data_IF_708330008978
#
_entry.id   IF_708330008978
#
_cell.length_a   1.000
_cell.length_b   1.000
_cell.length_c   1.000
_cell.angle_alpha   90.00
_cell.angle_beta   90.00
_cell.angle_gamma   90.00
#
_symmetry.space_group_name_H-M   'P 1'
#
loop_
_entity.id
_entity.type
_entity.pdbx_description
1 polymer ?
#
# COMPACT_ATOMS: atom_id res chain seq x y z
N UNK A 1 27.56 30.61 13.66
CA UNK A 1 26.61 31.82 13.53
C UNK A 1 25.58 31.07 12.16
N UNK A 2 24.36 30.27 13.23
CA UNK A 2 23.37 30.70 13.28
C UNK A 2 22.65 29.51 12.27
N UNK A 3 22.52 27.92 12.65
CA UNK A 3 21.20 27.43 12.11
C UNK A 3 19.87 28.21 12.60
N UNK A 4 19.12 29.41 12.07
CA UNK A 4 17.92 29.36 12.55
C UNK A 4 17.00 28.33 11.39
N UNK A 5 15.84 28.05 12.81
CA UNK A 5 14.99 27.07 11.90
C UNK A 5 13.63 27.35 11.49
N UNK A 6 13.77 26.57 10.24
CA UNK A 6 12.27 26.55 10.04
C UNK A 6 11.49 25.82 10.56
N UNK A 7 10.94 26.39 11.74
CA UNK A 7 9.68 26.20 12.63
C UNK A 7 8.70 26.10 11.61
N UNK A 8 7.72 25.53 11.07
CA UNK A 8 6.65 24.85 10.98
C UNK A 8 5.15 26.39 11.02
N UNK A 9 5.60 26.53 10.17
CA UNK A 9 3.96 27.26 9.85
C UNK A 9 3.22 26.30 9.30
N UNK A 10 2.31 26.58 10.97
CA UNK A 10 0.45 26.49 11.33
C UNK A 10 0.38 24.84 10.50
N UNK A 11 0.72 23.89 11.57
CA UNK A 11 -0.31 22.61 11.44
C UNK A 11 -1.51 22.38 12.55
N UNK A 12 -1.93 23.78 13.04
CA UNK A 12 -2.95 23.80 14.19
C UNK A 12 -4.01 24.27 13.67
N UNK A 13 -4.76 23.79 12.35
CA UNK A 13 -5.98 23.30 12.27
C UNK A 13 -6.51 22.26 13.30
N UNK A 14 -7.19 22.23 14.18
CA UNK A 14 -7.82 21.46 14.96
C UNK A 14 -8.51 20.11 14.28
N UNK A 15 -7.57 19.08 14.97
CA UNK A 15 -8.39 17.89 14.11
C UNK A 15 -9.74 17.68 14.53
N UNK A 16 -10.60 18.12 14.32
CA UNK A 16 -12.29 18.14 14.50
C UNK A 16 -12.55 16.35 14.71
N UNK A 17 -13.27 16.79 15.56
CA UNK A 17 -14.05 15.20 16.04
C UNK A 17 -13.67 14.18 15.36
N UNK A 18 -14.88 13.28 15.28
CA UNK A 18 -15.05 12.04 14.36
C UNK A 18 -15.10 12.63 12.67
N UNK A 19 -14.05 11.80 12.11
CA UNK A 19 -14.25 12.12 10.23
C UNK A 19 -15.57 10.95 9.79
N UNK A 20 -16.66 11.62 9.77
CA UNK A 20 -17.15 10.69 9.18
C UNK A 20 -17.61 10.51 7.58
N UNK A 21 -16.93 10.86 6.58
CA UNK A 21 -16.58 10.42 5.28
C UNK A 21 -15.82 9.02 5.67
N UNK A 22 -14.83 9.22 6.43
CA UNK A 22 -14.42 7.72 7.01
C UNK A 22 -14.93 6.63 7.64
N UNK A 23 -15.97 7.27 8.35
CA UNK A 23 -16.67 6.22 9.45
C UNK A 23 -17.83 5.75 7.82
N UNK A 24 -17.87 6.40 6.89
CA UNK A 24 -19.14 5.95 6.15
C UNK A 24 -18.69 4.95 5.09
N UNK A 25 -17.01 5.05 4.66
CA UNK A 25 -16.82 4.28 3.94
C UNK A 25 -16.11 2.80 4.71
N UNK A 26 -15.68 3.02 5.87
CA UNK A 26 -15.89 1.80 6.85
C UNK A 26 -17.11 0.56 6.73
N UNK A 27 -18.39 1.89 6.88
CA UNK A 27 -19.63 0.96 6.97
C UNK A 27 -20.44 0.36 5.36
N UNK A 28 -19.54 1.53 4.73
CA UNK A 28 -19.77 0.78 2.83
C UNK A 28 -19.10 -0.43 2.92
N UNK A 29 -17.81 -0.28 3.19
CA UNK A 29 -16.49 -1.40 3.06
C UNK A 29 -17.47 -2.80 3.69
N UNK A 30 -17.46 -2.70 5.03
CA UNK A 30 -17.75 -3.96 6.01
C UNK A 30 -19.53 -4.33 5.47
N UNK A 31 -20.58 -3.55 5.76
CA UNK A 31 -21.90 -3.53 5.63
C UNK A 31 -21.62 -4.68 4.19
N UNK A 32 -21.41 -3.41 2.97
CA UNK A 32 -21.08 -4.53 1.55
C UNK A 32 -20.30 -5.71 1.32
N UNK A 33 -19.41 -5.83 2.24
CA UNK A 33 -18.77 -7.23 1.95
C UNK A 33 -19.57 -8.53 2.70
N UNK A 34 -20.34 -8.09 3.61
CA UNK A 34 -21.39 -8.73 4.40
C UNK A 34 -22.56 -9.32 3.53
N UNK A 35 -23.03 -8.15 3.05
CA UNK A 35 -24.44 -8.21 2.52
C UNK A 35 -23.86 -9.23 0.91
N UNK A 36 -22.93 -8.31 0.41
CA UNK A 36 -22.52 -9.59 -1.11
C UNK A 36 -22.02 -10.83 -0.95
N UNK A 37 -20.69 -11.36 0.35
CA UNK A 37 -20.55 -12.49 0.50
C UNK A 37 -22.20 -13.38 1.02
N UNK A 38 -22.68 -12.92 1.91
CA UNK A 38 -24.17 -13.38 1.89
C UNK A 38 -25.02 -13.91 1.11
N UNK A 39 -25.51 -12.74 0.07
CA UNK A 39 -26.19 -13.15 -0.96
C UNK A 39 -24.94 -13.59 -2.22
N UNK A 40 -23.73 -14.04 -2.17
CA UNK A 40 -23.08 -15.03 -3.11
C UNK A 40 -23.97 -15.12 -4.20
N UNK A 41 -24.21 -15.98 -3.67
CA UNK A 41 -25.84 -17.11 -4.69
C UNK A 41 -26.43 -16.78 -5.29
N UNK A 42 -26.80 -15.42 -4.62
CA UNK A 42 -27.87 -14.83 -6.15
C UNK A 42 -27.10 -14.03 -6.91
N UNK A 43 -25.95 -14.23 -7.20
CA UNK A 43 -25.27 -13.37 -8.46
C UNK A 43 -24.41 -14.25 -9.28
N UNK A 44 -24.17 -13.93 -10.48
CA UNK A 44 -23.26 -14.73 -11.27
C UNK A 44 -21.82 -14.40 -10.70
N UNK A 45 -20.63 -15.37 -10.68
CA UNK A 45 -19.67 -15.21 -10.34
C UNK A 45 -18.95 -13.99 -10.50
N UNK A 46 -18.91 -13.83 -12.02
CA UNK A 46 -18.56 -12.75 -12.94
C UNK A 46 -18.97 -11.26 -12.60
N UNK A 47 -19.52 -11.08 -11.88
CA UNK A 47 -20.90 -10.24 -11.14
C UNK A 47 -19.61 -10.14 -9.57
N UNK A 48 -19.80 -11.29 -8.54
CA UNK A 48 -19.98 -11.11 -7.76
C UNK A 48 -18.49 -11.09 -6.88
N UNK A 49 -17.34 -11.94 -7.83
CA UNK A 49 -15.83 -11.40 -7.48
C UNK A 49 -15.43 -10.44 -7.88
N UNK A 50 -15.32 -9.78 -9.26
CA UNK A 50 -14.85 -8.26 -8.99
C UNK A 50 -15.61 -7.46 -8.15
N UNK A 51 -16.54 -7.29 -7.91
CA UNK A 51 -17.32 -6.68 -7.11
C UNK A 51 -17.23 -6.70 -5.14
N UNK A 52 -16.58 -7.91 -4.95
CA UNK A 52 -16.13 -8.66 -3.86
C UNK A 52 -14.71 -8.15 -3.44
N UNK A 53 -14.07 -8.07 -4.83
CA UNK A 53 -12.26 -7.64 -4.71
C UNK A 53 -12.04 -6.64 -4.74
N UNK A 54 -12.97 -5.59 -5.61
CA UNK A 54 -13.23 -4.12 -5.30
C UNK A 54 -12.92 -3.78 -3.61
N UNK A 55 -14.27 -4.42 -3.34
CA UNK A 55 -14.67 -4.02 -1.66
C UNK A 55 -12.84 -4.40 -0.81
N UNK A 56 -12.50 -5.92 -1.15
CA UNK A 56 -11.39 -6.07 -0.57
C UNK A 56 -10.29 -5.32 -0.77
N UNK A 57 -9.85 -4.38 -1.73
CA UNK A 57 -9.01 -3.80 -2.14
C UNK A 57 -9.31 -1.90 -1.69
N UNK A 58 -10.59 -1.92 -1.41
CA UNK A 58 -10.82 -0.84 -0.82
C UNK A 58 -10.34 -0.45 0.62
N UNK A 59 -10.94 -1.69 1.21
CA UNK A 59 -10.56 -1.85 2.59
C UNK A 59 -9.09 -1.37 2.82
N UNK A 60 -8.67 -2.31 2.16
CA UNK A 60 -6.56 -1.74 2.04
C UNK A 60 -6.68 -0.47 2.13
N UNK A 61 -6.94 0.15 0.89
CA UNK A 61 -6.87 1.94 1.12
C UNK A 61 -7.78 2.23 2.21
N UNK A 62 -8.37 1.80 3.12
CA UNK A 62 -9.18 2.37 4.38
C UNK A 62 -8.36 1.98 5.19
N UNK A 63 -7.25 0.76 4.80
CA UNK A 63 -5.98 0.86 6.78
C UNK A 63 -4.74 1.53 6.83
N UNK A 64 -4.75 2.01 5.39
CA UNK A 64 -3.71 2.76 4.62
C UNK A 64 -4.34 4.21 5.41
N UNK A 65 -5.54 4.78 5.34
CA UNK A 65 -5.57 5.46 5.69
C UNK A 65 -5.94 5.76 7.37
N UNK A 66 -6.34 4.41 8.15
CA UNK A 66 -6.56 4.65 9.29
C UNK A 66 -5.13 4.72 10.26
N UNK A 67 -3.94 4.04 9.44
CA UNK A 67 -2.69 4.07 10.02
C UNK A 67 -2.22 5.12 10.31
N UNK A 68 -2.58 6.12 9.59
CA UNK A 68 -2.10 7.39 9.76
C UNK A 68 -2.93 8.33 10.61
N UNK A 69 -3.60 7.79 11.07
CA UNK A 69 -4.62 8.46 12.86
C UNK A 69 -5.58 8.51 11.95
N UNK A 70 -6.63 8.33 10.69
CA UNK A 70 -8.02 8.71 10.68
C UNK A 70 -8.94 7.70 11.75
N UNK A 71 -10.49 7.36 11.57
CA UNK A 71 -11.11 8.83 11.43
C UNK A 71 -11.03 9.08 13.12
N UNK A 72 -10.88 8.73 13.97
CA UNK A 72 -10.89 9.47 15.12
C UNK A 72 -9.23 10.05 15.87
N UNK A 73 -9.58 10.72 17.06
CA UNK A 73 -8.38 10.88 18.08
C UNK A 73 -7.84 9.29 18.96
N UNK A 74 -8.95 8.47 18.81
CA UNK A 74 -8.36 7.60 19.75
C UNK A 74 -7.81 6.18 18.36
N UNK A 75 -6.56 6.04 19.39
CA UNK A 75 -5.90 4.85 18.55
C UNK A 75 -6.46 3.34 18.62
N UNK A 76 -7.29 3.24 19.86
CA UNK A 76 -7.93 1.94 19.91
C UNK A 76 -9.01 2.01 19.01
N UNK A 77 -9.74 2.88 18.93
CA UNK A 77 -11.05 2.84 17.90
C UNK A 77 -10.95 3.03 16.58
N UNK A 78 -9.62 3.39 16.05
CA UNK A 78 -9.25 3.45 14.56
C UNK A 78 -8.86 2.17 14.68
N UNK A 79 -7.71 1.47 15.19
CA UNK A 79 -6.88 0.06 15.55
C UNK A 79 -8.49 -0.93 15.33
N UNK A 80 -9.25 -0.57 15.86
CA UNK A 80 -10.17 -1.52 15.82
C UNK A 80 -11.25 -1.80 14.59
N UNK A 81 -11.27 -0.43 14.25
CA UNK A 81 -12.29 -0.34 12.76
C UNK A 81 -10.80 -1.25 11.62
N UNK A 82 -9.71 -1.27 11.62
CA UNK A 82 -8.94 -1.21 10.83
C UNK A 82 -8.13 -3.12 10.93
N UNK A 83 -8.53 -3.49 11.98
CA UNK A 83 -7.99 -4.92 12.25
C UNK A 83 -8.90 -6.36 11.32
N UNK A 84 -10.05 -5.80 11.62
CA UNK A 84 -10.78 -6.67 10.39
C UNK A 84 -9.76 -7.50 9.36
N UNK A 85 -9.51 -8.58 9.06
CA UNK A 85 -8.51 -8.84 8.11
C UNK A 85 -9.50 -9.32 6.94
N UNK A 86 -10.15 -8.84 6.23
CA UNK A 86 -11.10 -9.51 5.05
C UNK A 86 -10.02 -9.84 4.00
N UNK A 87 -8.68 -9.56 3.62
CA UNK A 87 -7.75 -9.98 2.71
C UNK A 87 -7.70 -11.37 3.18
N UNK A 88 -7.56 -11.72 4.59
CA UNK A 88 -6.85 -12.74 5.16
C UNK A 88 -5.23 -12.78 5.22
N UNK A 89 -4.60 -11.84 4.66
CA UNK A 89 -3.15 -12.44 4.48
C UNK A 89 -2.25 -11.23 5.03
N UNK A 90 -2.71 -10.07 5.32
CA UNK A 90 -1.68 -9.01 5.91
C UNK A 90 -2.22 -8.89 7.41
N UNK A 91 -1.78 -8.88 8.20
CA UNK A 91 -2.03 -8.24 9.40
C UNK A 91 -1.66 -6.85 9.46
N UNK A 92 -2.76 -6.26 10.39
CA UNK A 92 -2.61 -4.87 10.33
C UNK A 92 -1.72 -4.21 10.91
N UNK A 93 -1.02 -4.46 12.46
CA UNK A 93 0.08 -4.14 13.17
C UNK A 93 1.32 -3.98 12.27
N UNK A 94 1.85 -5.09 11.50
CA UNK A 94 2.57 -5.38 11.10
C UNK A 94 3.12 -4.41 10.13
N UNK A 95 1.39 -4.34 9.32
CA UNK A 95 1.46 -3.19 7.81
C UNK A 95 1.74 -1.64 8.51
N UNK A 96 0.79 -1.55 9.86
CA UNK A 96 1.10 -0.36 10.06
C UNK A 96 2.49 0.39 10.32
N UNK A 97 3.38 -0.41 10.87
CA UNK A 97 4.80 -0.62 10.91
C UNK A 97 5.75 -0.54 9.76
N UNK A 98 5.56 -1.28 9.01
CA UNK A 98 6.27 -0.84 7.70
C UNK A 98 5.50 0.20 6.72
N UNK A 99 4.92 0.74 6.77
CA UNK A 99 4.38 2.05 6.10
C UNK A 99 4.92 2.90 6.94
N UNK A 100 4.85 3.41 8.30
CA UNK A 100 4.67 4.22 9.19
C UNK A 100 6.42 4.39 9.02
N UNK A 101 7.12 3.39 9.20
CA UNK A 101 8.63 3.47 8.52
C UNK A 101 9.00 3.84 7.00
N UNK A 102 8.52 3.41 6.24
CA UNK A 102 8.36 4.03 4.93
C UNK A 102 8.18 5.46 4.74
N UNK A 103 7.56 5.68 5.22
CA UNK A 103 7.07 7.42 5.37
C UNK A 103 8.03 8.05 6.10
N UNK A 104 9.70 7.46 6.34
CA UNK A 104 10.72 7.85 7.24
C UNK A 104 11.76 8.60 5.13
N UNK A 105 11.02 10.00 4.72
CA UNK A 105 11.49 10.04 3.55
C UNK A 105 13.03 10.08 3.37
N UNK A 106 13.99 10.08 3.89
CA UNK A 106 15.67 10.35 3.69
C UNK A 106 15.78 8.77 3.07
N UNK A 107 14.91 8.02 3.88
CA UNK A 107 15.06 6.40 3.04
C UNK A 107 14.27 5.82 2.39
N UNK A 108 13.33 6.28 1.68
CA UNK A 108 12.42 6.36 0.51
C UNK A 108 12.90 5.89 -0.93
N UNK A 109 12.57 4.75 -1.41
CA UNK A 109 13.29 3.75 -1.90
C UNK A 109 14.70 3.43 -2.00
N UNK A 110 15.52 3.18 -0.69
CA UNK A 110 16.71 3.00 -0.26
C UNK A 110 15.91 1.01 -0.47
N UNK A 111 16.99 0.03 -0.55
CA UNK A 111 16.21 -1.16 -1.17
C UNK A 111 17.06 -1.51 0.48
N UNK A 112 17.48 -1.41 1.39
CA UNK A 112 18.18 -1.73 3.01
C UNK A 112 17.21 -1.60 4.38
N UNK A 113 16.72 0.03 3.56
CA UNK A 113 16.03 0.80 5.17
C UNK A 113 14.47 0.84 4.58
N UNK A 114 14.16 1.02 3.53
CA UNK A 114 12.53 1.34 2.87
C UNK A 114 12.09 -0.33 3.34
N UNK A 115 11.04 -0.34 4.19
CA UNK A 115 10.62 -1.90 3.54
C UNK A 115 9.76 -2.26 2.91
N UNK A 116 9.27 -0.79 2.04
CA UNK A 116 8.58 -1.14 0.78
C UNK A 116 9.31 -0.89 -0.58
N UNK A 117 10.60 -0.61 -0.84
CA UNK A 117 11.12 -0.66 -1.35
C UNK A 117 11.04 -2.06 -2.27
N UNK A 118 11.19 -1.37 -3.96
CA UNK A 118 11.39 -2.40 -5.00
C UNK A 118 12.42 -2.90 -5.43
N UNK A 119 13.56 -1.88 -5.00
CA UNK A 119 15.11 -1.82 -5.37
C UNK A 119 15.26 -2.99 -4.95
N UNK A 120 16.87 -3.38 -5.15
CA UNK A 120 17.84 -4.24 -5.31
C UNK A 120 18.96 -3.82 -5.02
N UNK A 121 20.05 -4.04 -3.95
CA UNK A 121 21.66 -3.87 -4.06
C UNK A 121 22.19 -4.82 -5.46
N UNK A 122 23.12 -3.86 -6.01
CA UNK A 122 24.04 -4.65 -7.19
C UNK A 122 24.29 -5.72 -6.76
N UNK A 123 24.62 -6.25 -5.55
CA UNK A 123 25.29 -7.21 -4.88
C UNK A 123 23.87 -8.47 -4.62
N UNK A 124 22.75 -7.95 -4.61
CA UNK A 124 21.57 -8.80 -4.25
C UNK A 124 21.31 -9.33 -5.96
N UNK A 125 21.30 -8.67 -6.42
CA UNK A 125 21.04 -8.85 -7.70
C UNK A 125 21.72 -10.28 -8.73
N UNK A 126 23.05 -9.70 -8.24
CA UNK A 126 24.13 -10.44 -8.81
C UNK A 126 24.24 -11.86 -8.37
N UNK A 127 23.73 -12.39 -7.30
CA UNK A 127 23.44 -13.48 -6.46
C UNK A 127 22.40 -14.03 -7.09
N UNK A 128 21.78 -13.34 -7.82
CA UNK A 128 19.82 -14.00 -7.76
C UNK A 128 20.46 -14.91 -9.48
N UNK A 129 19.73 -16.02 -9.62
CA UNK A 129 19.17 -16.94 -10.06
C UNK A 129 18.79 -16.42 -11.61
N UNK A 130 18.76 -17.04 -12.89
CA UNK A 130 18.38 -16.69 -14.06
C UNK A 130 17.05 -16.31 -13.67
N UNK A 131 16.12 -17.30 -13.55
CA UNK A 131 14.90 -17.19 -13.25
C UNK A 131 14.17 -16.15 -12.38
N UNK A 132 15.42 -16.37 -11.47
CA UNK A 132 14.55 -14.96 -10.53
C UNK A 132 14.21 -13.83 -10.80
N UNK A 133 15.98 -13.60 -11.65
CA UNK A 133 16.59 -12.15 -12.39
C UNK A 133 15.41 -11.90 -13.77
N UNK A 134 14.55 -13.11 -13.77
CA UNK A 134 13.63 -12.79 -14.99
C UNK A 134 12.59 -12.71 -14.52
N UNK A 135 11.81 -13.28 -13.34
CA UNK A 135 10.77 -12.96 -12.62
C UNK A 135 10.58 -11.28 -11.97
N UNK A 136 11.73 -11.11 -11.67
CA UNK A 136 11.64 -9.80 -11.05
C UNK A 136 11.83 -8.69 -12.21
N UNK A 137 12.38 -8.80 -13.59
CA UNK A 137 12.14 -7.70 -14.46
C UNK A 137 10.67 -7.88 -14.84
N UNK A 138 9.68 -9.09 -15.25
CA UNK A 138 8.65 -9.16 -15.69
C UNK A 138 7.86 -8.30 -14.68
N UNK A 139 8.08 -7.97 -13.16
CA UNK A 139 7.60 -7.30 -12.39
C UNK A 139 7.75 -5.71 -12.54
N UNK A 140 8.51 -5.46 -13.27
CA UNK A 140 8.96 -4.26 -13.34
C UNK A 140 8.18 -3.35 -15.10
N UNK A 141 7.20 -4.05 -15.05
CA UNK A 141 5.95 -4.50 -16.34
C UNK A 141 4.83 -4.19 -15.56
N UNK A 142 4.14 -3.27 -15.99
CA UNK A 142 2.46 -3.38 -15.47
C UNK A 142 1.70 -4.71 -15.72
N UNK A 143 1.69 -5.49 -16.49
CA UNK A 143 1.14 -6.38 -16.64
C UNK A 143 1.93 -7.80 -15.83
N UNK A 144 3.42 -7.88 -15.52
CA UNK A 144 4.06 -8.56 -14.78
C UNK A 144 3.54 -8.25 -13.67
N UNK A 145 3.39 -6.79 -12.89
CA UNK A 145 3.05 -6.65 -11.53
C UNK A 145 1.76 -7.21 -11.02
N UNK A 146 0.47 -6.95 -12.23
CA UNK A 146 -0.89 -7.05 -12.01
C UNK A 146 -1.08 -8.83 -12.09
N UNK A 147 -0.30 -9.15 -12.61
CA UNK A 147 -0.45 -11.43 -12.54
C UNK A 147 1.02 -12.04 -11.98
N UNK A 148 1.98 -10.99 -11.39
CA UNK A 148 2.68 -11.83 -10.67
C UNK A 148 3.02 -11.38 -9.09
N UNK A 149 2.66 -9.98 -9.80
CA UNK A 149 2.97 -9.44 -7.95
C UNK A 149 2.36 -9.68 -6.67
N UNK A 150 1.02 -10.02 -6.82
CA UNK A 150 0.49 -10.97 -5.97
C UNK A 150 0.98 -11.82 -5.01
N UNK A 151 1.08 -12.92 -6.15
CA UNK A 151 1.73 -13.81 -5.86
C UNK A 151 3.12 -13.92 -5.02
N UNK A 152 3.84 -13.09 -5.71
CA UNK A 152 5.19 -12.46 -4.99
C UNK A 152 5.22 -11.62 -4.00
N UNK A 153 4.10 -10.85 -3.93
CA UNK A 153 4.44 -9.69 -2.58
C UNK A 153 4.11 -10.76 -1.09
N UNK A 154 2.63 -11.50 -1.71
CA UNK A 154 2.03 -12.54 -0.38
C UNK A 154 3.54 -13.28 0.19
N UNK A 155 4.41 -14.31 -1.10
CA UNK A 155 5.04 -15.22 -0.61
C UNK A 155 6.40 -14.59 0.05
N UNK A 156 7.18 -13.25 -0.52
CA UNK A 156 8.11 -12.64 0.27
C UNK A 156 7.49 -11.92 1.94
N UNK A 157 6.40 -11.59 1.70
CA UNK A 157 5.90 -11.21 3.17
C UNK A 157 6.01 -12.00 3.84
N UNK A 158 5.33 -13.64 3.95
CA UNK A 158 5.43 -14.67 4.49
C UNK A 158 6.56 -14.97 4.53
N UNK A 159 7.85 -15.15 4.06
CA UNK A 159 8.83 -15.67 4.41
C UNK A 159 9.55 -14.90 5.43
N UNK A 160 9.65 -13.36 5.10
CA UNK A 160 9.86 -12.40 6.10
C UNK A 160 9.38 -12.80 7.00
N UNK A 161 8.14 -12.80 7.62
CA UNK A 161 7.20 -12.36 8.82
C UNK A 161 8.02 -14.18 9.51
N UNK A 162 8.06 -15.56 8.62
CA UNK A 162 8.51 -16.66 9.28
C UNK A 162 10.24 -16.60 9.62
N UNK A 163 10.53 -16.09 9.10
CA UNK A 163 11.70 -15.58 9.99
C UNK A 163 12.16 -14.74 11.27
N UNK A 164 11.27 -14.05 11.35
CA UNK A 164 11.07 -13.19 12.56
C UNK A 164 10.17 -13.83 13.41
N UNK A 165 8.82 -14.18 12.84
CA UNK A 165 8.62 -15.65 14.21
C UNK A 165 9.44 -16.66 14.77
N UNK A 166 9.83 -17.12 13.85
CA UNK A 166 11.44 -18.44 14.05
C UNK A 166 12.54 -17.80 15.13
N UNK A 167 12.71 -16.23 14.76
CA UNK A 167 13.61 -15.38 15.38
C UNK A 167 13.13 -15.56 16.92
N UNK A 168 11.84 -15.46 17.71
CA UNK A 168 11.25 -15.24 18.28
C UNK A 168 10.43 -13.91 18.90
N UNK A 169 10.48 -13.19 17.67
CA UNK A 169 9.95 -11.47 17.61
C UNK A 169 8.99 -11.59 18.15
N UNK A 170 8.66 -10.86 19.58
CA UNK A 170 7.36 -10.73 20.37
C UNK A 170 6.26 -9.91 19.46
N UNK A 171 6.85 -9.11 18.93
CA UNK A 171 5.77 -8.67 18.38
C UNK A 171 5.41 -8.97 16.99
N UNK A 172 5.82 -9.39 16.27
CA UNK A 172 5.90 -10.24 15.20
C UNK A 172 4.85 -11.61 15.88
N UNK A 173 5.26 -11.84 16.80
CA UNK A 173 4.24 -13.34 17.35
C UNK A 173 2.83 -12.65 17.84
N UNK A 174 2.89 -11.53 18.51
CA UNK A 174 1.85 -10.82 19.12
C UNK A 174 0.68 -10.36 18.02
N UNK A 175 1.14 -9.57 16.71
CA UNK A 175 0.50 -9.14 15.69
C UNK A 175 -0.59 -10.63 14.56
N UNK A 176 0.34 -11.31 14.92
CA UNK A 176 0.02 -12.97 13.96
C UNK A 176 -0.88 -13.75 14.96
N UNK A 177 -0.59 -13.73 16.09
CA UNK A 177 -1.61 -14.23 16.94
C UNK A 177 -3.16 -13.57 16.84
N UNK A 178 -2.89 -12.05 17.37
CA UNK A 178 -3.80 -11.46 16.80
C UNK A 178 -5.08 -11.69 15.34
N UNK A 179 -3.97 -11.43 14.22
CA UNK A 179 -4.21 -11.48 13.11
C UNK A 179 -4.98 -12.91 13.00
N UNK A 180 -4.72 -14.05 13.65
CA UNK A 180 -5.02 -15.21 13.46
C UNK A 180 -6.77 -15.22 14.21
N UNK A 181 -6.76 -14.66 15.20
CA UNK A 181 -8.01 -14.38 15.54
C UNK A 181 -9.12 -13.83 14.40
N UNK A 182 -8.50 -12.78 13.74
CA UNK A 182 -9.61 -12.08 13.04
C UNK A 182 -9.71 -13.20 11.97
N UNK A 183 -8.98 -14.01 11.26
CA UNK A 183 -8.71 -15.04 10.13
C UNK A 183 -9.43 -15.89 10.36
N UNK A 184 -9.67 -16.14 12.14
CA UNK A 184 -10.86 -17.23 12.08
C UNK A 184 -12.03 -17.21 12.25
N UNK A 185 -11.92 -15.54 12.60
CA UNK A 185 -13.60 -15.25 12.71
C UNK A 185 -14.11 -14.56 11.03
N UNK A 186 -13.35 -13.99 10.71
CA UNK A 186 -13.27 -13.92 8.79
C UNK A 186 -13.62 -15.86 7.93
N UNK A 187 -12.79 -15.97 7.97
CA UNK A 187 -13.15 -17.67 7.55
C UNK A 187 -14.42 -18.86 8.12
N UNK A 188 -14.34 -18.01 9.31
CA UNK A 188 -15.87 -18.83 9.66
C UNK A 188 -17.00 -18.51 9.15
N UNK A 189 -17.11 -17.32 8.80
CA UNK A 189 -18.21 -15.90 8.19
C UNK A 189 -18.28 -16.57 6.72
N UNK A 190 -16.77 -17.01 5.94
CA UNK A 190 -17.16 -16.85 4.81
C UNK A 190 -17.59 -18.39 4.18
N UNK A 191 -17.05 -19.07 4.79
CA UNK A 191 -17.32 -20.99 5.00
C UNK A 191 -18.43 -21.52 5.66
N UNK A 192 -18.78 -21.29 6.97
CA UNK A 192 -19.83 -22.11 7.57
C UNK A 192 -20.91 -21.24 7.39
N UNK A 193 -21.00 -19.84 7.33
CA UNK A 193 -22.23 -19.03 7.23
C UNK A 193 -22.45 -18.81 5.86
N UNK A 194 -21.29 -18.38 5.19
CA UNK A 194 -21.93 -18.16 3.44
C UNK A 194 -21.77 -19.21 2.53
N UNK A 195 -20.56 -20.19 3.01
CA UNK A 195 -20.71 -21.77 1.91
C UNK A 195 -20.02 -20.87 0.80
N UNK A 196 -18.49 -20.34 0.99
CA UNK A 196 -18.07 -19.78 -0.36
C UNK A 196 -17.10 -20.68 -0.08
N UNK A 197 -16.30 -21.02 -1.13
CA UNK A 197 -15.15 -22.25 -0.97
C UNK A 197 -13.92 -20.83 -0.75
N UNK A 198 -12.73 -21.47 0.24
CA UNK A 198 -11.77 -20.68 0.43
C UNK A 198 -10.56 -20.58 -0.93
N UNK A 199 -10.31 -21.52 -1.20
CA UNK A 199 -9.43 -21.19 -2.96
C UNK A 199 -10.61 -20.55 -3.84
N UNK A 200 -11.64 -20.63 -4.10
CA UNK A 200 -12.31 -19.06 -4.91
C UNK A 200 -12.11 -18.04 -4.61
N UNK A 201 -12.15 -17.62 -2.86
CA UNK A 201 -12.34 -16.44 -2.21
C UNK A 201 -10.97 -15.85 -2.32
N UNK A 202 -9.75 -16.81 -2.31
CA UNK A 202 -8.42 -16.34 -2.58
C UNK A 202 -8.21 -16.01 -4.08
N UNK A 203 -8.40 -16.78 -5.02
CA UNK A 203 -8.21 -16.96 -6.49
C UNK A 203 -8.70 -16.22 -6.92
N UNK A 204 -9.72 -15.30 -6.98
CA UNK A 204 -11.10 -15.26 -7.78
C UNK A 204 -11.19 -14.21 -6.91
N UNK A 205 -10.80 -13.82 -5.59
CA UNK A 205 -11.12 -12.21 -4.86
C UNK A 205 -10.09 -11.55 -4.22
N UNK A 206 -9.42 -12.23 -3.80
CA UNK A 206 -8.25 -11.52 -2.52
C UNK A 206 -7.05 -11.17 -3.72
N UNK A 207 -6.58 -12.26 -4.54
CA UNK A 207 -6.01 -12.49 -5.87
C UNK A 207 -5.93 -11.03 -6.62
N UNK A 208 -7.05 -10.89 -7.19
CA UNK A 208 -7.40 -9.49 -7.86
C UNK A 208 -7.60 -7.89 -6.75
N UNK A 209 -7.97 -8.54 -5.83
CA UNK A 209 -7.74 -7.01 -4.96
C UNK A 209 -6.58 -6.96 -4.52
N UNK A 210 -5.08 -7.64 -4.31
CA UNK A 210 -4.20 -7.41 -4.52
C UNK A 210 -3.34 -6.87 -5.57
N UNK A 211 -3.71 -7.11 -6.99
CA UNK A 211 -3.59 -6.74 -7.87
C UNK A 211 -4.17 -5.17 -8.01
N UNK A 212 -5.12 -5.06 -8.12
CA UNK A 212 -5.44 -3.26 -8.11
C UNK A 212 -4.57 -2.48 -6.86
N UNK A 213 -4.95 -3.04 -5.74
CA UNK A 213 -3.28 -2.01 -5.19
C UNK A 213 -2.47 -2.38 -6.03
N UNK A 214 -1.97 -2.95 -5.91
CA UNK A 214 -0.43 -3.00 -6.99
C UNK A 214 -0.41 -1.88 -8.56
N UNK A 215 -1.38 -1.76 -8.74
CA UNK A 215 -1.61 -0.26 -9.92
C UNK A 215 -1.04 0.81 -9.14
N UNK A 216 -1.62 1.16 -8.04
CA UNK A 216 -1.34 2.36 -7.01
C UNK A 216 0.20 2.24 -7.00
N UNK A 217 0.97 0.93 -6.11
CA UNK A 217 1.93 0.70 -6.00
C UNK A 217 3.02 0.53 -7.05
N UNK A 218 2.79 0.34 -7.93
CA UNK A 218 3.56 0.42 -9.25
C UNK A 218 4.38 2.01 -9.84
N UNK A 219 3.33 2.59 -9.79
CA UNK A 219 3.48 3.82 -10.58
C UNK A 219 4.00 5.23 -9.08
N UNK A 220 3.94 4.92 -7.61
CA UNK A 220 3.86 5.61 -6.75
C UNK A 220 5.42 6.17 -6.49
N UNK A 221 6.69 5.20 -6.89
CA UNK A 221 7.65 5.17 -6.37
C UNK A 221 8.69 5.11 -7.68
N UNK A 222 10.06 6.09 -7.75
CA UNK A 222 10.96 5.51 -8.61
C UNK A 222 12.16 6.31 -7.93
N UNK A 223 12.99 5.51 -8.20
CA UNK A 223 14.43 6.63 -7.18
C UNK A 223 14.96 7.40 -8.14
N UNK A 224 15.37 8.45 -7.23
CA UNK A 224 15.70 9.47 -7.68
C UNK A 224 17.18 10.29 -7.16
N UNK A 225 17.64 10.97 -7.78
CA UNK A 225 19.04 11.40 -6.37
C UNK A 225 17.92 12.40 -5.52
N UNK A 226 17.49 13.54 -5.57
CA UNK A 226 15.93 14.29 -4.94
C UNK A 226 15.23 13.19 -3.89
N UNK A 227 14.55 13.47 -2.81
CA UNK A 227 14.00 12.91 -2.50
C UNK A 227 12.19 12.91 -2.70
N UNK A 228 12.26 14.10 -2.40
CA UNK A 228 10.83 14.55 -3.58
C UNK A 228 10.67 14.07 -4.83
N UNK A 229 11.49 13.82 -6.13
CA UNK A 229 11.65 13.48 -7.10
C UNK A 229 11.13 11.82 -7.25
N UNK A 230 11.42 11.19 -5.98
CA UNK A 230 10.96 10.15 -6.17
C UNK A 230 9.48 9.47 -5.86
N UNK A 231 9.08 10.37 -5.41
CA UNK A 231 7.47 10.99 -5.11
C UNK A 231 6.60 10.87 -6.66
N UNK A 232 5.69 10.20 -7.13
CA UNK A 232 4.72 10.32 -8.58
C UNK A 232 3.56 10.97 -7.68
N UNK A 233 2.80 11.57 -8.94
CA UNK A 233 1.22 12.27 -9.37
C UNK A 233 0.95 11.55 -10.02
N UNK A 234 -0.43 10.86 -10.01
CA UNK A 234 -1.52 10.36 -10.87
C UNK A 234 -2.58 11.27 -10.87
N UNK A 235 -2.44 12.22 -11.91
CA UNK A 235 -3.67 12.92 -11.99
C UNK A 235 -5.01 11.97 -13.33
N UNK A 236 -6.12 12.84 -13.54
CA UNK A 236 -7.53 12.03 -13.89
C UNK A 236 -7.56 11.12 -13.67
N UNK A 237 -7.49 10.39 -12.19
CA UNK A 237 -7.47 8.97 -11.92
C UNK A 237 -9.35 8.83 -11.18
N UNK A 238 -10.14 9.28 -11.99
CA UNK A 238 -11.69 9.89 -11.84
C UNK A 238 -12.35 8.21 -11.10
N UNK A 239 -11.70 6.90 -11.63
CA UNK A 239 -12.12 5.57 -11.49
C UNK A 239 -11.31 5.30 -10.64
N UNK A 240 -10.11 4.80 -10.56
CA UNK A 240 -8.90 4.58 -9.19
C UNK A 240 -9.17 5.68 -8.24
N UNK A 241 -8.95 6.22 -8.28
CA UNK A 241 -8.59 7.53 -7.17
C UNK A 241 -9.68 7.13 -6.05
N UNK A 242 -10.76 7.56 -5.98
CA UNK A 242 -11.96 6.88 -4.67
C UNK A 242 -11.16 5.57 -4.25
N UNK A 243 -10.96 4.95 -5.15
CA UNK A 243 -10.62 3.36 -4.37
C UNK A 243 -9.41 3.38 -3.97
N UNK A 244 -8.20 4.19 -4.07
CA UNK A 244 -7.14 4.82 -3.63
C UNK A 244 -7.29 5.16 -2.47
N UNK A 245 -8.63 6.05 -1.97
CA UNK A 245 -8.63 7.28 -1.40
C UNK A 245 -8.01 8.48 -1.71
N UNK A 246 -7.79 8.85 -2.85
CA UNK A 246 -6.97 9.59 -3.37
C UNK A 246 -5.39 9.45 -3.28
N UNK A 247 -4.94 8.99 -2.46
CA UNK A 247 -2.96 8.35 -2.96
C UNK A 247 -2.54 8.10 -3.47
N UNK A 248 -3.30 8.06 -5.19
CA UNK A 248 -2.84 8.53 -6.60
C UNK A 248 -1.72 9.58 -6.23
N UNK A 249 -2.21 10.84 -5.67
CA UNK A 249 -1.67 11.95 -5.17
C UNK A 249 -0.44 11.91 -4.54
N UNK A 250 -0.14 11.12 -4.77
CA UNK A 250 1.54 10.38 -3.60
C UNK A 250 2.24 11.54 -3.26
N UNK A 251 2.65 12.44 -3.93
CA UNK A 251 3.37 13.17 -3.64
C UNK A 251 2.74 14.17 -2.21
N UNK A 252 1.48 14.80 -2.51
CA UNK A 252 0.28 15.24 -1.56
C UNK A 252 0.72 14.60 -0.37
N UNK A 253 0.10 13.10 -0.31
CA UNK A 253 -0.33 12.00 0.61
C UNK A 253 1.61 11.95 1.52
N UNK A 254 2.24 12.03 0.86
CA UNK A 254 3.93 12.40 1.35
C UNK A 254 4.16 13.04 2.19
N UNK A 255 4.00 14.38 1.82
CA UNK A 255 4.39 15.70 2.21
C UNK A 255 3.26 16.28 3.82
N UNK A 256 1.64 15.31 3.54
CA UNK A 256 0.66 15.53 4.06
C UNK A 256 -0.10 13.94 4.25
N UNK A 257 0.67 13.71 5.50
CA UNK A 257 0.46 12.12 5.98
C UNK A 257 -0.86 11.30 6.63
N UNK A 258 -1.19 12.80 7.71
CA UNK A 258 -2.18 13.37 8.31
C UNK A 258 -3.20 13.73 7.85
N UNK A 259 -3.56 14.03 6.55
CA UNK A 259 -4.50 15.10 5.96
C UNK A 259 -5.49 13.90 5.51
N UNK A 260 -7.02 14.15 6.11
CA UNK A 260 -7.86 13.36 5.18
C UNK A 260 -8.05 12.79 3.83
N UNK A 261 -7.86 11.90 3.71
CA UNK A 261 -8.43 11.39 2.23
C UNK A 261 -9.02 12.19 1.24
N UNK A 262 -9.94 12.48 1.74
CA UNK A 262 -11.36 13.65 1.54
C UNK A 262 -10.67 15.59 1.12
N UNK A 263 -9.66 15.65 1.83
CA UNK A 263 -9.19 16.94 1.40
C UNK A 263 -8.17 16.71 0.58
N UNK A 264 -7.03 15.96 0.53
CA UNK A 264 -5.79 15.86 -0.41
C UNK A 264 -6.42 16.42 -2.03
N UNK A 265 -7.45 16.08 -2.74
CA UNK A 265 -7.49 16.46 -3.99
C UNK A 265 -7.79 18.35 -4.10
N UNK A 266 -8.69 19.02 -3.10
CA UNK A 266 -8.78 20.18 -3.15
C UNK A 266 -7.33 20.92 -2.79
N UNK A 267 -6.46 20.19 -1.92
CA UNK A 267 -5.32 20.77 -1.20
C UNK A 267 -4.23 20.34 -2.41
N UNK A 268 -4.20 19.41 -2.78
CA UNK A 268 -3.09 19.16 -4.48
C UNK A 268 -3.53 19.85 -5.37
N UNK A 269 -4.75 20.38 -5.73
CA UNK A 269 -5.05 21.73 -6.61
C UNK A 269 -4.89 22.73 -5.87
N UNK A 270 -4.65 23.28 -4.82
CA UNK A 270 -4.10 24.33 -4.87
C UNK A 270 -2.17 24.45 -4.56
N UNK A 271 -1.98 23.39 -4.70
CA UNK A 271 -0.72 23.38 -4.19
C UNK A 271 0.31 22.81 -5.62
N UNK A 272 -0.21 22.05 -6.54
CA UNK A 272 0.24 21.51 -7.73
C UNK A 272 1.56 21.98 -8.64
N UNK A 273 1.45 23.49 -8.39
CA UNK A 273 2.73 24.09 -9.38
C UNK A 273 4.22 23.66 -8.93
N UNK A 274 3.68 24.02 -7.42
CA UNK A 274 5.00 23.01 -6.32
C UNK A 274 5.13 22.82 -6.27
N UNK A 275 4.50 21.18 -5.92
CA UNK A 275 4.93 19.94 -6.00
C UNK A 275 4.87 19.26 -7.76
N UNK A 276 5.04 19.69 -8.57
CA UNK A 276 5.15 18.94 -9.94
C UNK A 276 7.09 19.80 -10.11
N UNK A 277 6.69 20.93 -9.78
CA UNK A 277 8.02 21.50 -9.42
C UNK A 277 9.53 20.78 -8.64
N UNK A 278 8.51 20.42 -7.09
CA UNK A 278 9.93 20.05 -6.48
C UNK A 278 10.16 18.18 -6.53
N UNK A 279 9.00 17.80 -7.55
CA UNK A 279 8.88 15.96 -7.58
C UNK A 279 9.60 16.14 -9.53
N UNK A 280 10.03 17.23 -9.60
CA UNK A 280 10.76 16.62 -11.30
C UNK A 280 9.82 16.73 -12.12
N UNK A 281 8.64 17.12 -12.27
CA UNK A 281 7.58 16.52 -12.74
C UNK A 281 7.42 15.38 -13.22
N UNK A 282 7.82 14.50 -12.21
CA UNK A 282 7.03 13.06 -11.68
C UNK A 282 6.01 12.85 -11.89
N UNK A 283 5.25 13.09 -13.08
CA UNK A 283 3.30 12.92 -13.05
C UNK A 283 3.05 12.24 -14.20
N UNK A 284 2.08 11.53 -13.99
CA UNK A 284 1.20 10.85 -15.05
C UNK A 284 -0.01 11.31 -15.28
N UNK A 285 -0.53 11.73 -16.57
CA UNK A 285 -2.36 12.05 -16.97
C UNK A 285 -3.05 10.63 -17.17
N UNK A 286 -3.26 10.06 -15.46
CA UNK A 286 -3.87 8.56 -15.36
C UNK A 286 -2.97 7.28 -15.89
N UNK A 287 -3.84 6.57 -15.08
CA UNK A 287 -3.76 5.11 -14.78
C UNK A 287 -3.43 4.72 -16.72
N UNK A 288 -4.82 5.07 -17.44
CA UNK A 288 -4.56 5.07 -18.59
C UNK A 288 -2.72 5.20 -19.17
N UNK A 289 -2.45 6.02 -18.87
CA UNK A 289 -1.26 6.96 -19.20
C UNK A 289 -0.15 5.86 -19.01
N UNK A 290 0.02 5.27 -17.69
CA UNK A 290 0.66 4.18 -16.90
C UNK A 290 1.15 3.34 -17.80
N UNK A 291 -0.71 2.69 -17.99
CA UNK A 291 -0.80 1.62 -18.94
C UNK A 291 0.16 1.60 -19.83
N UNK A 292 -0.49 2.37 -20.97
CA UNK A 292 -0.14 2.71 -22.23
C UNK A 292 1.70 2.55 -22.24
N UNK A 293 2.70 3.10 -21.42
CA UNK A 293 3.83 3.42 -20.95
C UNK A 293 4.40 2.18 -20.74
N UNK A 294 3.57 1.54 -19.68
CA UNK A 294 4.43 0.47 -19.21
C UNK A 294 4.14 -0.89 -19.01
N UNK A 295 2.87 -1.04 -19.95
CA UNK A 295 2.40 -2.67 -19.95
C UNK A 295 3.39 -3.71 -19.92
N UNK A 296 4.13 -3.49 -20.95
CA UNK A 296 5.12 -4.67 -21.53
C UNK A 296 6.42 -4.30 -21.36
N UNK A 297 6.90 -2.63 -20.53
CA UNK A 297 7.49 -2.17 -20.98
C UNK A 297 8.24 -1.96 -19.15
N UNK A 298 9.29 -1.72 -19.29
CA UNK A 298 10.11 -1.51 -17.50
C UNK A 298 9.66 -0.37 -17.00
N UNK A 299 9.46 -0.04 -15.90
CA UNK A 299 8.69 1.07 -15.37
C UNK A 299 10.30 1.65 -14.95
N UNK A 300 11.33 1.04 -14.40
CA UNK A 300 12.26 1.57 -13.45
C UNK A 300 13.54 0.17 -13.67
N UNK A 301 14.59 0.09 -13.15
CA UNK A 301 15.83 -0.28 -13.17
C UNK A 301 15.21 -1.10 -11.96
N UNK A 302 15.74 -2.56 -11.74
CA UNK A 302 15.28 -3.75 -10.42
C UNK A 302 16.37 -3.13 -10.17
N UNK A 303 17.77 -2.86 -10.02
CA UNK A 303 19.08 -1.99 -9.01
C UNK A 303 18.79 -0.78 -9.15
N UNK A 304 18.61 -0.33 -7.66
CA UNK A 304 18.92 1.41 -7.35
C UNK A 304 20.21 1.74 -7.63
N UNK A 305 19.82 3.06 -8.79
CA UNK A 305 20.58 3.41 -9.87
C UNK A 305 21.31 4.14 -8.78
N UNK A 306 21.72 4.87 -7.42
CA UNK A 306 22.34 5.18 -6.78
C UNK A 306 23.20 4.44 -5.80
N UNK A 307 23.61 3.54 -6.46
CA UNK A 307 24.27 2.54 -5.58
C UNK A 307 24.81 2.33 -4.05
N UNK A 308 24.27 1.43 -3.06
CA UNK A 308 24.22 1.06 -1.56
C UNK A 308 25.48 2.74 -1.30
N UNK A 309 25.02 3.70 -0.47
CA UNK A 309 25.91 4.39 -0.21
C UNK A 309 27.02 3.53 0.37
N UNK A 310 28.27 3.83 0.31
CA UNK A 310 28.88 2.94 0.92
C UNK A 310 29.48 3.53 2.50
N UNK A 311 29.09 4.49 2.91
CA UNK A 311 29.01 5.00 4.41
C UNK A 311 28.10 3.73 5.67
N UNK A 312 27.67 3.27 5.12
CA UNK A 312 26.90 1.77 5.84
C UNK A 312 27.17 0.47 5.81
N UNK A 313 28.46 0.28 5.09
CA UNK A 313 29.31 -1.17 4.96
C UNK A 313 30.56 -1.05 6.33
N UNK A 314 30.40 0.21 6.91
CA UNK A 314 31.91 0.21 8.20
C UNK A 314 30.81 0.25 9.04
N UNK A 315 29.83 -0.02 9.79
CA UNK A 315 29.61 -0.19 11.27
C UNK A 315 29.15 -1.81 11.39
N UNK A 316 30.45 -2.12 12.18
CA UNK A 316 29.94 -3.70 12.50
C UNK A 316 29.08 -3.95 13.43
N UNK A 317 27.78 -4.78 12.94
CA UNK A 317 26.67 -4.80 14.40
C UNK A 317 27.07 -5.84 15.52
#
# INVERSE_FOLDING_TARGET
MGREGMQGGESGRHRRGIEWPTVALAVLIYGGFALLTFHHAALPAWVFAPACAWLVAWHGSMQHEILHGHPTRSRVINRAIAIVPISLWLPYETYRQSHLRHHDDDRLTDPLDDPESRYLTPADWRALSRPARLLLRLQKTLAGRLVIGPAWAVSHFFADEAVKLWRGDRAAIRAWTEHAVGVAAVSFWLVAVCGIDPAFYALAIVYPAISLLLIRSFAEHKAADGVAERTAIVENAWFLGPLFLFNNLHAAHHERPTMPWYEIPAWYHENRARLLQENGDHVYDGYGEVARRFLFRDHDSVVHPAGVRADLVTSPR
#
